data_IF_035087553990
#
_entry.id   IF_035087553990
#
_cell.length_a   1.000
_cell.length_b   1.000
_cell.length_c   1.000
_cell.angle_alpha   90.00
_cell.angle_beta   90.00
_cell.angle_gamma   90.00
#
_symmetry.space_group_name_H-M   'P 1'
#
loop_
_entity.id
_entity.type
_entity.pdbx_description
1 polymer ?
#
# COMPACT_ATOMS: atom_id res chain seq x y z
N UNK A 1 4.10 -7.78 -72.72
CA UNK A 1 4.28 -9.34 -72.65
C UNK A 1 5.14 -9.67 -71.67
N UNK A 2 4.11 -10.56 -70.97
CA UNK A 2 3.39 -12.14 -70.82
C UNK A 2 3.71 -13.32 -70.58
N UNK A 3 4.59 -13.77 -69.89
CA UNK A 3 5.07 -15.30 -69.42
C UNK A 3 4.81 -15.44 -68.20
N UNK A 4 3.59 -15.94 -67.48
CA UNK A 4 2.64 -17.68 -67.31
C UNK A 4 3.92 -18.70 -67.71
N UNK A 5 3.88 -18.86 -66.42
CA UNK A 5 4.17 -20.54 -65.90
C UNK A 5 4.26 -20.69 -64.31
N UNK A 6 3.74 -21.66 -63.69
CA UNK A 6 3.12 -22.99 -64.32
C UNK A 6 2.84 -23.96 -62.69
N UNK A 7 2.32 -24.18 -62.83
CA UNK A 7 1.58 -25.16 -61.62
C UNK A 7 2.85 -26.07 -61.51
N UNK A 8 3.36 -26.48 -60.13
CA UNK A 8 3.58 -27.97 -59.58
C UNK A 8 2.02 -28.20 -58.54
N UNK A 9 1.80 -28.98 -58.57
CA UNK A 9 0.39 -29.87 -57.04
C UNK A 9 2.24 -30.50 -56.64
N UNK A 10 1.95 -30.70 -55.38
CA UNK A 10 1.95 -32.75 -55.14
C UNK A 10 1.47 -32.31 -53.58
N UNK A 11 0.77 -33.30 -53.24
CA UNK A 11 -0.29 -33.83 -52.19
C UNK A 11 -0.11 -34.68 -50.91
N UNK A 12 -0.27 -34.27 -49.77
CA UNK A 12 -0.74 -34.85 -48.61
C UNK A 12 0.83 -35.89 -47.84
N UNK A 13 0.98 -35.67 -46.87
CA UNK A 13 0.68 -36.51 -45.40
C UNK A 13 0.45 -35.70 -44.36
N UNK A 14 -0.73 -36.08 -43.59
CA UNK A 14 -1.02 -35.68 -42.23
C UNK A 14 -0.19 -36.08 -41.08
N UNK A 15 0.31 -34.96 -40.29
CA UNK A 15 0.56 -35.70 -38.91
C UNK A 15 -0.04 -34.96 -37.68
N UNK A 16 -1.30 -35.42 -37.27
CA UNK A 16 -2.22 -34.83 -36.40
C UNK A 16 -0.78 -35.54 -34.96
N UNK A 17 -0.75 -34.19 -34.71
CA UNK A 17 -0.10 -34.16 -33.43
C UNK A 17 -1.39 -34.09 -32.07
N UNK A 18 -1.90 -35.37 -32.03
CA UNK A 18 -3.02 -35.40 -30.93
C UNK A 18 -2.56 -34.30 -29.53
N UNK A 19 -2.98 -33.05 -29.38
CA UNK A 19 -2.69 -32.16 -28.26
C UNK A 19 -3.18 -33.17 -27.41
N UNK A 20 -2.56 -33.26 -26.06
CA UNK A 20 -3.17 -33.58 -24.75
C UNK A 20 -4.80 -32.20 -24.55
N UNK A 21 -5.86 -32.98 -24.31
CA UNK A 21 -6.97 -32.66 -23.74
C UNK A 21 -6.80 -31.78 -22.24
N UNK A 22 -6.99 -30.95 -22.10
CA UNK A 22 -6.73 -30.02 -20.77
C UNK A 22 -7.98 -31.16 -19.86
N UNK A 23 -7.60 -32.08 -19.04
CA UNK A 23 -7.72 -32.79 -17.63
C UNK A 23 -8.64 -31.87 -17.05
N UNK A 24 -10.16 -31.79 -16.98
CA UNK A 24 -11.04 -30.89 -16.14
C UNK A 24 -10.78 -31.47 -14.79
N UNK A 25 -10.62 -30.76 -13.67
CA UNK A 25 -10.45 -30.93 -12.29
C UNK A 25 -9.46 -31.89 -11.79
N UNK A 26 -8.17 -30.92 -11.75
CA UNK A 26 -7.77 -30.57 -10.24
C UNK A 26 -7.27 -29.54 -9.34
N UNK A 27 -8.73 -29.35 -8.81
CA UNK A 27 -8.67 -28.21 -7.88
C UNK A 27 -7.46 -28.74 -6.60
N UNK A 28 -6.72 -27.80 -6.40
CA UNK A 28 -5.32 -27.58 -6.10
C UNK A 28 -6.01 -26.54 -5.14
N UNK A 29 -6.64 -27.27 -3.99
CA UNK A 29 -6.83 -26.35 -2.79
C UNK A 29 -5.93 -25.93 -2.56
N UNK A 30 -5.13 -25.29 -2.85
CA UNK A 30 -4.02 -23.94 -2.37
C UNK A 30 -4.49 -23.98 -0.97
N UNK A 31 -3.70 -24.29 0.07
CA UNK A 31 -3.91 -24.53 1.57
C UNK A 31 -3.60 -22.87 1.50
N UNK A 32 -4.27 -21.58 1.60
CA UNK A 32 -4.10 -20.20 2.19
C UNK A 32 -3.07 -20.40 3.17
N UNK A 33 -1.66 -20.13 3.44
CA UNK A 33 -1.28 -20.48 4.80
C UNK A 33 -2.23 -18.98 5.29
N UNK A 34 -2.75 -18.97 6.99
CA UNK A 34 -2.56 -17.41 7.16
C UNK A 34 -1.67 -17.29 7.37
N UNK A 35 -1.57 -16.10 6.47
CA UNK A 35 -0.90 -15.13 6.21
C UNK A 35 -1.10 -14.15 7.47
N UNK A 36 -0.42 -14.07 8.61
CA UNK A 36 -0.51 -13.27 10.03
C UNK A 36 -0.20 -12.08 9.64
N UNK A 37 -1.87 -11.24 9.13
CA UNK A 37 -1.85 -9.66 8.92
C UNK A 37 -1.16 -9.11 9.87
N UNK A 38 0.05 -8.27 9.49
CA UNK A 38 0.59 -7.36 10.45
C UNK A 38 -0.61 -6.62 10.15
N UNK A 39 -0.73 -5.95 11.56
CA UNK A 39 -1.39 -4.69 11.62
C UNK A 39 -1.01 -3.49 12.93
N UNK A 40 -1.37 -2.39 12.92
CA UNK A 40 -0.76 -1.61 14.00
C UNK A 40 -2.49 -0.98 14.26
N UNK A 41 -2.03 -1.59 15.81
CA UNK A 41 -3.34 -1.12 17.15
C UNK A 41 -3.41 0.28 17.21
N UNK A 42 -4.18 1.45 16.52
CA UNK A 42 -4.36 2.31 17.02
C UNK A 42 -5.12 2.84 18.09
N UNK A 43 -5.09 3.77 18.92
CA UNK A 43 -6.11 3.84 20.20
C UNK A 43 -6.28 5.78 20.03
N UNK A 44 -7.83 5.64 20.20
CA UNK A 44 -8.01 7.57 20.45
C UNK A 44 -9.07 7.35 21.21
N UNK A 45 -9.93 8.62 21.67
CA UNK A 45 -10.80 9.27 22.46
C UNK A 45 -12.40 8.33 21.92
N UNK A 46 -11.88 7.94 21.36
CA UNK A 46 -13.40 6.96 20.25
C UNK A 46 -13.49 5.29 20.58
N UNK A 47 -12.47 4.90 20.87
CA UNK A 47 -11.74 3.23 20.84
C UNK A 47 -10.18 3.11 20.36
N UNK A 48 -10.54 2.40 20.07
CA UNK A 48 -9.19 1.24 19.50
C UNK A 48 -9.98 0.85 18.23
N UNK A 49 -8.60 1.20 17.03
CA UNK A 49 -8.88 0.24 15.98
C UNK A 49 -7.42 -0.12 15.13
N UNK A 50 -7.56 -1.01 14.43
CA UNK A 50 -6.09 -1.41 13.39
C UNK A 50 -6.13 -1.43 12.02
N UNK A 51 -5.04 -0.81 11.66
CA UNK A 51 -4.48 -0.35 10.22
C UNK A 51 -3.96 -1.86 9.94
N UNK A 52 -3.73 -2.59 8.89
CA UNK A 52 -3.11 -3.26 8.22
C UNK A 52 -1.89 -3.01 7.20
N UNK A 53 -0.51 -3.10 7.86
CA UNK A 53 0.59 -2.83 7.12
C UNK A 53 0.07 -2.46 5.61
N UNK A 54 0.13 -3.51 5.12
CA UNK A 54 -0.76 -3.29 3.34
C UNK A 54 -1.41 -2.39 3.01
N UNK A 55 -2.23 -1.95 3.66
CA UNK A 55 -3.10 -0.39 3.74
C UNK A 55 -1.72 0.57 3.95
N UNK A 56 -1.27 1.29 5.05
CA UNK A 56 -0.58 1.37 5.45
C UNK A 56 0.67 2.19 4.30
N UNK A 57 1.08 0.80 3.54
CA UNK A 57 2.46 0.94 2.88
C UNK A 57 1.37 1.18 1.47
N UNK A 58 0.12 0.86 0.97
CA UNK A 58 -0.01 1.70 0.06
C UNK A 58 -0.57 3.26 0.08
N UNK A 59 -0.94 3.62 0.94
CA UNK A 59 -1.12 5.01 1.39
C UNK A 59 0.03 5.92 1.23
N UNK A 60 1.24 5.11 1.49
CA UNK A 60 2.86 5.64 2.08
C UNK A 60 3.11 5.83 0.01
N UNK A 61 2.45 4.68 -0.76
CA UNK A 61 3.01 4.66 -2.49
C UNK A 61 2.06 5.97 -2.97
N UNK A 62 0.85 6.13 -2.50
CA UNK A 62 0.14 7.08 -2.98
C UNK A 62 0.60 9.00 -2.68
N UNK A 63 1.03 9.08 -1.36
CA UNK A 63 2.10 10.14 -0.88
C UNK A 63 2.97 10.19 -2.07
N UNK A 64 3.20 9.24 -1.83
CA UNK A 64 4.91 9.28 -2.75
C UNK A 64 6.26 10.37 -2.16
N UNK A 65 7.31 10.29 -2.50
CA UNK A 65 8.43 10.83 -1.69
C UNK A 65 8.17 12.44 -1.32
N UNK A 66 7.76 13.50 -2.01
CA UNK A 66 7.60 14.68 -2.66
C UNK A 66 6.72 15.18 -1.28
N UNK A 67 7.23 16.04 -0.02
CA UNK A 67 6.32 16.64 0.66
C UNK A 67 5.61 18.03 -0.39
N UNK A 68 4.44 18.14 -0.11
CA UNK A 68 2.93 18.88 0.00
C UNK A 68 3.25 19.89 0.09
N UNK A 69 3.22 21.27 -0.88
CA UNK A 69 3.53 22.94 -0.56
C UNK A 69 2.47 23.44 0.32
N UNK A 70 0.53 22.76 0.46
CA UNK A 70 -0.08 22.74 1.15
C UNK A 70 -0.97 21.71 1.37
N UNK A 71 -0.17 20.99 1.59
CA UNK A 71 -0.84 19.44 1.43
C UNK A 71 -0.25 17.85 1.86
N UNK A 72 -0.60 17.19 2.02
CA UNK A 72 0.31 15.85 2.71
C UNK A 72 1.15 15.42 1.28
N UNK A 73 1.97 14.50 1.67
CA UNK A 73 2.12 14.64 3.06
C UNK A 73 3.56 15.65 3.11
N UNK A 74 3.10 15.43 5.17
CA UNK A 74 3.64 16.87 5.53
C UNK A 74 5.24 16.15 6.56
N UNK A 75 6.45 17.10 6.38
CA UNK A 75 7.31 16.94 6.99
C UNK A 75 7.27 16.91 8.78
N UNK A 76 7.67 16.01 9.34
CA UNK A 76 7.48 16.05 10.62
C UNK A 76 8.49 15.45 11.75
N UNK A 77 8.79 15.87 12.76
CA UNK A 77 10.19 14.85 13.40
C UNK A 77 9.36 14.46 14.78
N UNK A 78 9.82 13.31 15.39
CA UNK A 78 9.12 12.97 16.70
C UNK A 78 9.95 12.32 17.50
N UNK A 79 9.81 12.07 18.83
CA UNK A 79 10.63 11.61 20.00
C UNK A 79 9.98 10.14 20.01
N UNK A 80 8.85 10.27 19.75
CA UNK A 80 8.29 8.25 19.84
C UNK A 80 8.92 7.57 18.83
N UNK A 81 9.19 6.53 19.53
CA UNK A 81 9.62 5.33 18.76
C UNK A 81 8.98 4.55 18.49
N UNK A 82 9.15 4.38 17.34
CA UNK A 82 8.36 3.15 16.04
C UNK A 82 8.77 1.55 16.62
N UNK A 83 8.10 1.20 17.90
CA UNK A 83 8.22 -0.49 17.31
C UNK A 83 8.60 -1.16 16.49
N UNK A 84 9.72 -2.21 16.09
CA UNK A 84 10.26 -2.98 14.89
C UNK A 84 10.43 -2.33 13.90
N UNK A 85 10.52 -1.00 13.40
CA UNK A 85 10.30 -0.95 12.62
C UNK A 85 12.06 -0.20 12.35
N UNK A 86 12.04 0.19 10.72
CA UNK A 86 13.85 0.36 10.21
C UNK A 86 14.50 1.34 11.24
N UNK A 87 15.69 1.18 12.03
CA UNK A 87 16.73 1.82 12.92
C UNK A 87 16.76 3.25 12.95
N UNK A 88 16.56 3.34 11.00
CA UNK A 88 16.48 4.99 10.48
C UNK A 88 15.38 5.73 11.05
N UNK A 89 14.44 5.15 11.37
CA UNK A 89 12.83 5.38 11.82
C UNK A 89 13.17 6.25 13.12
N UNK A 90 13.99 6.25 13.91
CA UNK A 90 14.06 5.87 15.15
C UNK A 90 15.60 6.72 15.50
N UNK A 91 16.09 7.35 14.67
CA UNK A 91 17.43 7.89 14.78
C UNK A 91 16.73 9.58 15.34
N UNK A 92 17.82 10.26 15.87
CA UNK A 92 17.34 11.57 17.00
C UNK A 92 17.20 12.76 15.91
N UNK A 93 16.03 13.37 15.50
CA UNK A 93 15.90 14.15 14.66
C UNK A 93 15.59 13.66 13.19
N UNK A 94 15.03 13.13 13.04
CA UNK A 94 15.02 12.18 11.84
C UNK A 94 13.57 12.65 11.22
N UNK A 95 14.03 13.24 10.12
CA UNK A 95 12.60 14.06 9.18
C UNK A 95 12.13 12.70 8.64
N UNK A 96 10.31 12.35 8.87
CA UNK A 96 9.70 11.76 8.77
C UNK A 96 8.60 12.49 7.62
N UNK A 97 7.90 11.68 6.93
CA UNK A 97 6.74 12.40 6.04
C UNK A 97 5.40 11.36 6.69
N UNK A 98 4.93 12.38 6.96
CA UNK A 98 3.01 11.53 7.71
C UNK A 98 2.03 12.11 6.26
N UNK A 99 1.28 10.95 5.91
CA UNK A 99 0.45 11.02 5.24
C UNK A 99 -1.47 10.55 5.70
N UNK A 100 -2.14 11.20 5.16
CA UNK A 100 -3.72 10.65 6.07
C UNK A 100 -3.87 9.14 5.60
N UNK A 101 -4.66 8.52 5.93
CA UNK A 101 -5.05 7.01 5.67
C UNK A 101 -6.91 6.92 6.41
N UNK A 102 -7.72 6.46 5.89
CA UNK A 102 -8.78 6.10 6.31
C UNK A 102 -8.59 4.84 7.43
N UNK A 103 -9.68 4.99 8.54
CA UNK A 103 -9.69 3.80 9.41
C UNK A 103 -10.27 2.38 9.47
N UNK A 104 -10.28 2.76 7.92
CA UNK A 104 -11.09 0.91 7.46
C UNK A 104 -9.86 0.76 6.06
N UNK A 105 -9.30 1.68 6.33
CA UNK A 105 -7.90 1.37 4.71
C UNK A 105 -8.25 1.89 3.95
N UNK A 106 -8.82 3.09 3.00
CA UNK A 106 -9.41 3.27 2.28
C UNK A 106 -8.01 4.68 1.96
N UNK A 107 -7.65 4.60 0.49
CA UNK A 107 -6.93 5.67 0.06
C UNK A 107 -7.56 6.98 0.15
N UNK A 108 -7.00 8.06 0.61
CA UNK A 108 -7.26 9.25 0.82
C UNK A 108 -6.17 10.01 -0.55
N UNK A 109 -6.83 10.12 -1.58
CA UNK A 109 -6.28 10.81 -3.08
C UNK A 109 -5.06 11.56 -2.36
N UNK A 110 -4.39 12.10 -3.19
CA UNK A 110 -3.00 13.35 -3.13
C UNK A 110 -4.06 14.49 -3.07
N UNK A 111 -4.36 14.60 -3.74
CA UNK A 111 -5.02 15.88 -4.53
C UNK A 111 -6.51 16.31 -3.52
N UNK A 112 -7.07 15.23 -2.92
CA UNK A 112 -7.69 15.71 -1.65
C UNK A 112 -7.33 15.53 -0.34
N UNK A 113 -6.22 15.62 -0.02
CA UNK A 113 -5.49 15.17 1.33
C UNK A 113 -5.98 16.66 2.13
N UNK A 114 -5.65 17.92 1.65
CA UNK A 114 -5.72 18.94 2.58
C UNK A 114 -6.75 19.01 3.93
N UNK A 115 -7.19 18.40 4.08
CA UNK A 115 -7.73 18.41 5.45
C UNK A 115 -8.63 17.29 5.50
N UNK A 116 -7.97 16.27 5.96
CA UNK A 116 -8.73 14.81 6.27
C UNK A 116 -9.62 14.66 7.30
N UNK A 117 -10.40 14.24 7.19
CA UNK A 117 -11.60 13.58 8.30
C UNK A 117 -11.02 12.05 8.92
N UNK A 118 -9.43 12.21 8.94
CA UNK A 118 -9.28 10.89 10.42
C UNK A 118 -8.21 11.25 10.72
N UNK A 119 -8.60 11.04 12.03
CA UNK A 119 -6.89 10.63 12.92
C UNK A 119 -5.90 10.11 12.43
N UNK A 120 -5.66 9.39 11.63
CA UNK A 120 -4.50 8.43 11.31
C UNK A 120 -3.76 8.79 10.35
N UNK A 121 -2.77 8.54 10.51
CA UNK A 121 -1.48 8.82 9.10
C UNK A 121 -0.37 7.50 9.80
N UNK A 122 -0.15 7.73 8.38
CA UNK A 122 1.43 7.15 8.02
C UNK A 122 2.53 7.74 7.75
N UNK A 123 3.31 6.95 8.63
CA UNK A 123 4.51 7.80 8.73
C UNK A 123 6.06 7.08 8.07
N UNK A 124 6.89 7.36 7.43
CA UNK A 124 7.61 6.83 6.60
C UNK A 124 8.84 7.68 6.42
N UNK A 125 10.09 7.17 6.20
CA UNK A 125 11.72 7.87 6.08
C UNK A 125 11.83 9.27 4.79
N UNK A 126 11.74 10.38 5.12
CA UNK A 126 11.61 11.77 4.27
C UNK A 126 12.95 11.68 3.10
N UNK A 127 13.94 10.47 3.65
CA UNK A 127 15.32 10.49 2.83
C UNK A 127 14.68 9.87 1.28
N UNK A 128 14.21 8.58 1.87
CA UNK A 128 13.92 7.60 0.63
C UNK A 128 12.50 7.76 0.07
N UNK A 129 11.47 8.04 0.96
CA UNK A 129 10.27 7.94 0.70
C UNK A 129 9.58 6.65 0.20
N UNK A 130 10.50 5.79 0.63
CA UNK A 130 9.69 4.19 0.51
C UNK A 130 9.66 3.86 1.98
N UNK A 131 10.25 4.14 2.84
CA UNK A 131 10.20 3.38 4.13
C UNK A 131 9.56 3.13 5.06
N UNK A 132 8.51 2.73 5.03
CA UNK A 132 7.62 2.73 6.32
C UNK A 132 7.87 2.92 7.85
N UNK A 133 7.65 3.47 8.64
CA UNK A 133 8.64 3.81 9.61
C UNK A 133 7.10 3.01 10.69
N UNK A 134 5.52 3.11 10.43
CA UNK A 134 4.85 2.74 11.01
C UNK A 134 3.50 3.83 10.72
N UNK A 135 2.55 3.56 11.64
CA UNK A 135 1.29 3.76 12.24
C UNK A 135 0.95 4.93 12.94
N UNK A 136 0.74 6.31 12.86
CA UNK A 136 0.14 7.25 13.90
C UNK A 136 -0.72 8.06 13.80
N UNK A 137 -1.24 8.16 15.22
CA UNK A 137 -3.15 8.19 15.08
C UNK A 137 -3.32 9.41 16.30
N UNK A 138 -3.86 10.83 15.98
CA UNK A 138 -4.10 10.99 16.99
C UNK A 138 -4.80 11.07 17.91
N UNK A 139 -4.57 10.76 19.06
CA UNK A 139 -5.73 10.25 20.48
C UNK A 139 -6.62 10.88 21.19
N UNK A 140 -7.39 12.09 20.27
CA UNK A 140 -8.40 12.68 20.45
C UNK A 140 -9.33 13.33 19.16
N UNK A 141 -10.14 12.37 18.77
CA UNK A 141 -11.31 13.05 17.65
C UNK A 141 -12.54 13.68 17.93
N UNK A 142 -12.96 14.14 17.17
CA UNK A 142 -14.01 14.82 17.33
C UNK A 142 -15.37 14.32 16.36
N UNK A 143 -16.43 14.62 16.70
CA UNK A 143 -17.41 13.95 16.13
C UNK A 143 -17.50 13.91 14.56
N UNK A 144 -17.03 14.07 13.66
CA UNK A 144 -16.65 13.81 12.55
C UNK A 144 -15.37 13.23 12.11
N UNK A 145 -14.89 12.55 13.07
CA UNK A 145 -13.86 11.38 13.10
C UNK A 145 -12.67 12.21 12.68
N UNK A 146 -12.12 13.67 12.82
CA UNK A 146 -11.50 14.18 12.55
C UNK A 146 -10.24 14.28 14.15
N UNK A 147 -9.09 13.71 13.53
CA UNK A 147 -8.08 13.98 14.74
C UNK A 147 -7.68 15.06 15.42
N UNK A 148 -7.16 15.27 16.28
CA UNK A 148 -6.39 16.77 16.84
C UNK A 148 -5.43 16.17 17.91
N UNK A 149 -4.79 17.18 18.45
CA UNK A 149 -3.55 16.75 19.26
C UNK A 149 -2.09 16.44 18.54
N UNK A 150 -1.48 15.93 20.08
CA UNK A 150 -0.76 15.35 19.26
C UNK A 150 -0.50 13.84 18.59
N UNK A 151 0.02 13.48 17.88
CA UNK A 151 0.45 12.58 17.05
C UNK A 151 1.19 11.19 17.70
N UNK A 152 0.69 10.21 17.94
CA UNK A 152 1.02 8.95 18.97
C UNK A 152 1.40 7.40 17.54
N UNK A 153 2.32 7.07 17.95
CA UNK A 153 2.32 5.79 16.96
C UNK A 153 1.81 4.87 17.41
N UNK A 154 0.96 4.15 16.59
CA UNK A 154 0.05 2.79 16.95
C UNK A 154 1.48 1.77 17.31
N UNK A 155 0.54 0.53 17.67
CA UNK A 155 1.51 -0.38 18.52
C UNK A 155 1.00 -1.97 17.80
#
# INVERSE_FOLDING_TARGET
MLFKNMMVFSVLVASVLASPTPDPKKKSKSKKKNEEVIAYTCKSSVGEFDIEEAWATDAMKEAGPLEGVNAFPFVFTTTHQFPEADSRCNEANQPLLSYPINKDGSLILKANSNDPTTPVRVAYLKLDGTTLCGVISHANEDGSGRGSGELVPCV
#
